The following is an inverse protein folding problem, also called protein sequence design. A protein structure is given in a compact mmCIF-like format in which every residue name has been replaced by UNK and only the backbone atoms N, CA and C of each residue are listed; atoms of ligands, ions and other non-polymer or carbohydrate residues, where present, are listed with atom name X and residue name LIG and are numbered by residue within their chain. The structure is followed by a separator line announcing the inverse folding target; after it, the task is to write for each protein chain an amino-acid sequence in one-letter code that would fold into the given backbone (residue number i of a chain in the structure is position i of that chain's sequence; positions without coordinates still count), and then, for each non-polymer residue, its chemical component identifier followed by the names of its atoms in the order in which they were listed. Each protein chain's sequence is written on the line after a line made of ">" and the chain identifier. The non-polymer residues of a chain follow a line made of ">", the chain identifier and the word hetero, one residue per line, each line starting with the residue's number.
data_IF_406839456195
#
_entry.id   IF_406839456195
#
_cell.length_a   1.000
_cell.length_b   1.000
_cell.length_c   1.000
_cell.angle_alpha   90.00
_cell.angle_beta   90.00
_cell.angle_gamma   90.00
#
_symmetry.space_group_name_H-M   'P 1'
#
loop_
_entity.id
_entity.type
_entity.pdbx_description
1 polymer ?
#
# COMPACT_ATOMS: atom_id res chain seq x y z
N UNK A 1 -3.07 -13.26 5.83
CA UNK A 1 -2.35 -11.67 5.20
C UNK A 1 -2.94 -11.99 3.51
N UNK A 2 -3.63 -10.57 3.50
CA UNK A 2 -4.15 -10.26 1.77
C UNK A 2 -3.47 -9.22 0.80
N UNK A 3 -3.16 -9.17 -0.27
CA UNK A 3 -2.10 -7.83 -0.82
C UNK A 3 -3.30 -6.92 -0.42
N UNK A 4 -2.62 -5.51 -0.25
CA UNK A 4 -3.62 -4.26 0.21
C UNK A 4 -3.50 -3.33 -0.78
N UNK A 5 -2.51 -3.68 -2.01
CA UNK A 5 -2.56 -2.83 -3.12
C UNK A 5 -1.92 -1.89 -3.34
N UNK A 6 -0.99 -1.83 -2.91
CA UNK A 6 0.10 -1.03 -2.37
C UNK A 6 1.76 -1.27 -2.91
N UNK A 7 2.45 -0.67 -3.50
CA UNK A 7 3.70 -1.25 -4.17
C UNK A 7 4.87 0.22 -3.86
N UNK A 8 5.78 -0.10 -3.60
CA UNK A 8 6.88 0.77 -3.72
C UNK A 8 8.05 -0.06 -4.86
N UNK A 9 8.27 0.62 -5.92
CA UNK A 9 8.83 -0.78 -6.89
C UNK A 9 10.07 0.29 -7.19
N UNK A 10 10.88 -0.40 -7.61
CA UNK A 10 12.36 -0.04 -8.14
C UNK A 10 12.08 0.19 -10.18
N UNK A 11 12.76 0.47 -10.74
CA UNK A 11 12.20 0.80 -11.97
C UNK A 11 12.57 -0.09 -13.08
N UNK A 12 13.53 -0.88 -12.35
CA UNK A 12 14.06 -2.23 -13.24
C UNK A 12 12.46 -3.44 -13.25
N UNK A 13 11.40 -3.04 -12.25
CA UNK A 13 10.50 -4.15 -11.85
C UNK A 13 9.89 -4.29 -13.61
N UNK A 14 9.70 -3.41 -14.78
CA UNK A 14 9.28 -3.49 -15.74
C UNK A 14 9.95 -4.39 -16.75
N UNK A 15 11.06 -5.05 -16.18
CA UNK A 15 11.80 -5.95 -17.15
C UNK A 15 10.97 -7.53 -16.50
N UNK A 16 10.39 -7.71 -15.31
CA UNK A 16 9.57 -8.38 -15.03
C UNK A 16 8.24 -8.71 -15.53
N UNK A 17 7.57 -7.38 -16.15
CA UNK A 17 6.72 -7.51 -17.62
C UNK A 17 6.45 -7.93 -18.58
N UNK A 18 6.23 -9.51 -18.66
CA UNK A 18 6.48 -9.97 -19.96
C UNK A 18 5.22 -9.76 -20.82
N UNK A 19 4.21 -9.65 -20.96
CA UNK A 19 3.33 -9.46 -22.10
C UNK A 19 1.93 -8.24 -21.04
N UNK A 20 1.53 -7.55 -22.18
CA UNK A 20 0.60 -6.33 -20.88
C UNK A 20 -0.78 -7.59 -20.87
N UNK A 21 -0.77 -8.14 -21.11
CA UNK A 21 -2.20 -9.29 -21.15
C UNK A 21 -2.18 -9.83 -19.64
N UNK A 22 -0.95 -9.85 -19.09
CA UNK A 22 -0.90 -10.81 -17.90
C UNK A 22 -1.21 -10.02 -16.56
N UNK A 23 -2.02 -10.37 -15.53
CA UNK A 23 -2.12 -9.71 -14.26
C UNK A 23 -1.25 -9.45 -13.55
N UNK A 24 -0.49 -8.27 -12.59
CA UNK A 24 0.20 -8.24 -11.96
C UNK A 24 0.63 -9.13 -10.96
N UNK A 25 -0.21 -9.66 -10.18
CA UNK A 25 0.14 -10.49 -9.29
C UNK A 25 0.04 -12.01 -9.85
N UNK A 26 0.00 -12.56 -10.90
CA UNK A 26 -0.05 -13.39 -11.65
C UNK A 26 1.44 -13.79 -12.29
N UNK A 27 1.50 -12.74 -13.08
CA UNK A 27 3.02 -12.88 -13.86
C UNK A 27 4.07 -12.01 -13.02
N UNK A 28 3.90 -11.09 -12.90
CA UNK A 28 5.29 -10.32 -12.69
C UNK A 28 5.75 -10.42 -10.83
N UNK A 29 4.81 -10.88 -9.86
CA UNK A 29 4.85 -10.54 -8.55
C UNK A 29 5.24 -12.06 -8.42
N UNK A 30 5.22 -12.90 -9.05
CA UNK A 30 5.47 -14.29 -9.19
C UNK A 30 6.95 -14.47 -9.37
N UNK A 31 7.32 -13.86 -10.65
CA UNK A 31 8.68 -14.00 -10.67
C UNK A 31 10.05 -13.22 -10.03
N UNK A 32 9.14 -11.78 -9.20
CA UNK A 32 9.78 -11.46 -8.24
C UNK A 32 9.87 -11.86 -6.91
N UNK A 33 8.90 -13.53 -6.62
CA UNK A 33 9.09 -13.86 -5.31
C UNK A 33 10.35 -15.04 -5.84
N UNK A 34 10.27 -15.75 -7.53
CA UNK A 34 10.86 -16.57 -7.22
C UNK A 34 12.13 -16.17 -7.42
N UNK A 35 12.51 -14.81 -7.70
CA UNK A 35 13.66 -13.93 -7.59
C UNK A 35 14.26 -13.80 -6.35
N UNK A 36 13.65 -13.53 -5.12
CA UNK A 36 13.52 -12.94 -3.64
C UNK A 36 13.59 -11.37 -3.94
N UNK A 37 13.26 -11.38 -5.01
CA UNK A 37 13.21 -9.21 -5.29
C UNK A 37 12.10 -8.77 -4.73
N UNK A 38 11.05 -9.51 -4.24
CA UNK A 38 9.98 -8.95 -3.16
C UNK A 38 9.99 -9.08 -1.45
N UNK A 39 9.90 -7.70 -0.94
CA UNK A 39 9.28 -7.96 0.55
C UNK A 39 8.15 -7.25 0.67
N UNK A 40 7.27 -7.78 1.69
CA UNK A 40 6.33 -7.53 2.24
C UNK A 40 6.05 -6.76 3.43
N UNK A 41 5.50 -5.45 3.59
CA UNK A 41 5.03 -4.96 4.90
C UNK A 41 3.83 -5.17 5.82
N UNK A 42 3.99 -5.75 6.25
CA UNK A 42 2.43 -6.42 7.06
C UNK A 42 1.78 -5.55 8.12
N UNK A 43 1.11 -4.68 7.28
CA UNK A 43 0.55 -3.75 7.91
C UNK A 43 -0.41 -4.26 9.23
N UNK A 44 -0.91 -3.78 10.21
CA UNK A 44 -1.26 -4.57 11.62
C UNK A 44 -2.53 -3.09 11.63
N UNK A 45 -2.91 -2.30 11.52
CA UNK A 45 -3.67 -1.08 11.43
C UNK A 45 -4.73 -1.32 10.71
N UNK A 46 -5.72 0.06 10.21
CA UNK A 46 -7.03 0.13 9.97
C UNK A 46 -6.78 -0.25 8.31
N UNK A 47 -7.11 -0.82 7.72
CA UNK A 47 -7.68 -1.15 6.42
C UNK A 47 -8.95 -2.03 5.64
N UNK A 48 -9.80 -1.39 5.02
CA UNK A 48 -10.84 -1.06 4.44
C UNK A 48 -10.60 -1.09 2.43
N UNK A 49 -10.96 -1.81 2.01
CA UNK A 49 -10.78 -1.19 0.29
C UNK A 49 -12.15 -0.70 0.53
N UNK A 50 -12.46 0.32 -0.90
CA UNK A 50 -13.45 0.83 -1.18
C UNK A 50 -13.88 0.87 -2.63
N UNK A 51 -14.12 -0.88 -3.08
CA UNK A 51 -14.59 -1.39 -4.69
C UNK A 51 -15.57 -0.93 -4.30
N UNK A 52 -16.88 -1.36 -3.54
CA UNK A 52 -18.35 -1.13 -3.67
C UNK A 52 -18.75 -0.25 -3.15
N UNK A 53 -20.37 0.07 -3.13
CA UNK A 53 -21.07 1.51 -2.54
C UNK A 53 -21.33 0.93 -1.24
N UNK A 54 -21.65 -0.56 -0.73
CA UNK A 54 -21.59 -1.06 0.66
C UNK A 54 -20.33 -0.07 1.59
N UNK A 55 -18.87 -0.75 1.01
CA UNK A 55 -17.91 0.02 1.55
C UNK A 55 -17.88 1.49 1.80
N UNK A 56 -18.28 2.17 0.76
CA UNK A 56 -18.29 3.64 0.31
C UNK A 56 -19.62 3.99 1.38
N UNK A 57 -20.49 3.65 1.27
CA UNK A 57 -21.18 4.34 3.05
C UNK A 57 -20.36 3.69 4.24
N UNK A 58 -19.66 2.54 4.40
CA UNK A 58 -19.25 2.16 5.40
C UNK A 58 -18.02 3.26 6.28
N UNK A 59 -17.50 3.52 5.15
CA UNK A 59 -16.34 4.63 5.24
C UNK A 59 -16.86 6.34 5.43
N UNK A 60 -17.96 6.27 4.61
CA UNK A 60 -18.51 7.33 5.15
C UNK A 60 -18.93 8.04 6.41
N UNK A 61 -19.58 6.52 6.84
CA UNK A 61 -20.06 6.40 8.14
C UNK A 61 -19.20 6.85 9.30
N UNK A 62 -17.67 5.75 9.16
CA UNK A 62 -16.41 5.92 10.19
C UNK A 62 -16.29 7.75 10.00
N UNK A 63 -15.98 7.92 9.05
CA UNK A 63 -15.83 9.72 8.37
C UNK A 63 -16.53 10.41 9.61
N UNK A 64 -17.79 10.36 9.46
CA UNK A 64 -18.51 11.32 9.79
C UNK A 64 -18.78 11.08 11.52
N UNK A 65 -18.07 9.69 12.34
CA UNK A 65 -18.13 10.01 13.04
C UNK A 65 -17.37 10.73 13.97
N UNK A 66 -16.54 11.97 13.18
CA UNK A 66 -15.31 12.69 13.69
C UNK A 66 -13.70 11.65 13.99
N UNK A 67 -13.97 10.34 14.19
CA UNK A 67 -12.84 9.62 14.75
C UNK A 67 -12.58 8.82 13.48
N UNK A 68 -12.35 8.51 12.81
CA UNK A 68 -11.33 7.66 11.42
C UNK A 68 -10.31 7.41 11.72
N UNK A 69 -10.05 6.24 11.73
CA UNK A 69 -8.62 6.03 11.77
C UNK A 69 -7.69 6.04 11.11
N UNK A 70 -7.91 6.70 9.49
CA UNK A 70 -7.35 7.40 8.76
C UNK A 70 -6.70 8.92 8.93
N UNK A 71 -7.96 9.27 9.54
CA UNK A 71 -7.72 10.77 9.53
C UNK A 71 -6.46 11.53 10.16
N UNK A 72 -5.66 12.24 9.68
CA UNK A 72 -4.22 12.49 10.00
C UNK A 72 -5.04 13.66 11.07
N UNK A 73 -4.87 13.79 11.84
CA UNK A 73 -5.07 15.78 12.63
C UNK A 73 -4.35 16.57 12.29
N UNK A 74 -4.60 17.42 11.86
CA UNK A 74 -3.93 18.62 11.60
C UNK A 74 -2.58 18.80 11.53
N UNK A 75 -1.53 18.09 11.04
CA UNK A 75 -0.62 18.69 11.00
C UNK A 75 0.27 20.26 11.90
N UNK A 76 -0.30 20.27 12.79
CA UNK A 76 0.49 21.39 13.01
C UNK A 76 1.99 21.40 12.38
N UNK A 77 1.76 21.92 11.77
CA UNK A 77 3.41 22.70 10.86
C UNK A 77 4.59 22.35 11.28
N UNK A 78 4.60 20.49 11.38
CA UNK A 78 5.66 19.90 11.54
C UNK A 78 6.25 19.45 9.94
N UNK A 79 7.09 20.19 9.34
CA UNK A 79 7.50 19.87 8.49
C UNK A 79 8.46 18.33 8.45
N UNK A 80 8.04 17.41 8.31
CA UNK A 80 8.48 16.35 8.02
C UNK A 80 9.99 16.27 7.36
N UNK A 81 11.06 16.80 7.61
CA UNK A 81 11.86 16.32 6.92
C UNK A 81 12.37 15.48 6.92
N UNK A 82 12.24 15.15 5.17
CA UNK A 82 12.78 13.58 4.65
C UNK A 82 14.02 13.09 5.16
N UNK A 83 14.63 13.61 5.86
CA UNK A 83 16.46 13.57 5.84
C UNK A 83 16.20 12.86 7.30
N UNK A 84 15.34 12.05 7.80
CA UNK A 84 15.06 11.78 8.99
C UNK A 84 14.45 10.30 8.80
N UNK A 85 14.73 9.45 7.77
CA UNK A 85 14.27 8.22 7.45
C UNK A 85 15.62 7.68 8.15
N UNK A 86 15.73 6.84 9.42
CA UNK A 86 17.23 5.96 9.48
C UNK A 86 16.68 4.90 8.84
N UNK A 87 17.30 4.42 8.05
CA UNK A 87 17.19 3.18 6.92
C UNK A 87 17.77 2.13 8.24
N UNK A 88 16.57 1.28 8.89
CA UNK A 88 16.69 0.26 9.23
C UNK A 88 16.17 -0.98 8.17
N UNK A 89 17.12 -1.37 7.54
CA UNK A 89 16.80 -2.39 6.99
C UNK A 89 17.33 -3.60 7.72
N UNK A 90 16.38 -4.09 7.89
CA UNK A 90 16.77 -6.02 8.37
C UNK A 90 15.82 -6.86 7.85
#
# INVERSE_FOLDING_TARGET
>A
WINGGFFVLNEKVINYIKDFNEAWEEGPIKRLVNDNQLSAYKHNGFWQPMDTLREKKLLTQIWNTGSAPWKVDDYKNEIINFTGIKKKCI
#
